data_IF_228068377818
#
_entry.id   IF_228068377818
#
_cell.length_a   1.000
_cell.length_b   1.000
_cell.length_c   1.000
_cell.angle_alpha   90.00
_cell.angle_beta   90.00
_cell.angle_gamma   90.00
#
_symmetry.space_group_name_H-M   'P 1'
#
loop_
_entity.id
_entity.type
_entity.pdbx_description
1 polymer ?
#
# COMPACT_ATOMS: atom_id res chain seq x y z
N UNK A 1 27.31 -0.82 2.48
CA UNK A 1 25.98 0.28 2.00
C UNK A 1 25.08 0.44 3.46
N UNK A 2 24.68 1.29 3.93
CA UNK A 2 24.06 1.31 5.31
C UNK A 2 22.62 0.34 4.54
N UNK A 3 21.89 -0.41 5.60
CA UNK A 3 21.20 -1.44 5.29
C UNK A 3 19.58 -0.14 4.91
N UNK A 4 18.91 -0.15 3.93
CA UNK A 4 18.15 0.53 3.72
C UNK A 4 17.07 -0.84 3.43
N UNK A 5 15.76 0.09 4.36
CA UNK A 5 14.58 -1.01 3.68
C UNK A 5 13.98 -1.06 2.91
N UNK A 6 13.26 -1.89 2.30
CA UNK A 6 12.63 -2.07 1.09
C UNK A 6 12.28 -0.56 0.88
N UNK A 7 10.65 0.01 1.41
CA UNK A 7 10.21 1.16 1.06
C UNK A 7 11.37 1.87 0.56
N UNK A 8 12.70 2.53 1.75
CA UNK A 8 13.37 3.84 1.35
C UNK A 8 14.23 3.18 0.00
N UNK A 9 14.30 1.93 -0.08
CA UNK A 9 15.32 1.81 -1.41
C UNK A 9 14.15 1.73 -2.62
N UNK A 10 13.11 1.42 -2.49
CA UNK A 10 12.39 1.64 -3.79
C UNK A 10 11.73 3.50 -3.82
N UNK A 11 11.82 3.97 -2.77
CA UNK A 11 11.52 5.56 -3.04
C UNK A 11 12.89 6.28 -3.39
N UNK A 12 14.13 5.67 -3.41
CA UNK A 12 15.53 6.32 -3.55
C UNK A 12 15.79 7.09 -2.22
N UNK A 13 15.63 6.79 -1.11
CA UNK A 13 15.71 7.37 0.10
C UNK A 13 14.75 7.85 1.15
N UNK A 14 15.27 8.82 2.04
CA UNK A 14 14.33 8.64 3.13
C UNK A 14 13.99 10.21 3.69
N UNK A 15 14.60 10.55 2.49
CA UNK A 15 13.82 12.70 2.77
C UNK A 15 12.30 12.57 2.76
N UNK A 16 11.77 14.00 3.11
CA UNK A 16 10.63 14.35 2.53
C UNK A 16 10.30 14.43 1.53
N UNK A 17 11.83 15.09 0.72
CA UNK A 17 11.47 15.55 -0.83
C UNK A 17 11.51 14.13 -1.46
N UNK A 18 12.39 13.06 -0.75
CA UNK A 18 12.25 11.75 -2.01
C UNK A 18 10.70 11.37 -1.43
N UNK A 19 10.42 11.13 -0.41
CA UNK A 19 8.39 10.77 -0.01
C UNK A 19 7.77 10.89 -1.03
N UNK A 20 7.84 12.66 -1.14
CA UNK A 20 6.74 13.60 -1.81
C UNK A 20 6.89 12.95 -3.38
N UNK A 21 8.08 12.59 -4.01
CA UNK A 21 8.32 12.54 -5.40
C UNK A 21 8.33 11.17 -5.41
N UNK A 22 8.25 10.42 -4.46
CA UNK A 22 7.68 8.84 -4.55
C UNK A 22 6.18 8.54 -4.21
N UNK A 23 5.68 9.49 -3.94
CA UNK A 23 3.81 9.34 -3.47
C UNK A 23 3.41 9.93 -4.90
N UNK A 24 4.10 11.03 -5.58
CA UNK A 24 3.32 11.78 -6.90
C UNK A 24 3.67 10.54 -7.96
N UNK A 25 4.84 9.86 -8.05
CA UNK A 25 5.17 8.75 -9.08
C UNK A 25 4.00 7.67 -8.44
N UNK A 26 3.31 6.98 -7.72
CA UNK A 26 2.55 6.41 -7.41
C UNK A 26 0.91 6.52 -7.77
N UNK A 27 0.94 8.47 -7.46
CA UNK A 27 0.07 8.55 -8.13
C UNK A 27 -0.33 8.84 -9.89
N UNK A 28 0.27 8.83 -10.51
CA UNK A 28 0.95 8.67 -11.38
C UNK A 28 0.54 7.39 -12.14
N UNK A 29 1.22 6.49 -11.35
CA UNK A 29 0.72 5.05 -11.43
C UNK A 29 -0.96 4.82 -11.52
N UNK A 30 -1.71 5.26 -10.08
CA UNK A 30 -2.77 4.88 -10.15
C UNK A 30 -4.03 5.98 -10.90
N UNK A 31 -3.35 7.35 -11.58
CA UNK A 31 -4.11 7.77 -12.69
C UNK A 31 -4.38 6.93 -14.24
N UNK A 32 -3.04 7.10 -14.53
CA UNK A 32 -2.35 6.81 -16.15
C UNK A 32 -1.68 5.41 -15.94
N UNK A 33 -1.12 5.06 -15.50
CA UNK A 33 -0.11 4.29 -14.99
C UNK A 33 -0.63 2.78 -14.38
N UNK A 34 0.06 1.78 -14.26
CA UNK A 34 -0.35 0.26 -14.17
C UNK A 34 -1.05 0.14 -13.44
N UNK A 35 -1.55 1.02 -12.30
CA UNK A 35 -2.71 0.88 -10.86
C UNK A 35 -4.16 1.69 -11.53
N UNK A 36 -4.39 2.18 -13.07
CA UNK A 36 -5.19 2.73 -13.77
C UNK A 36 -6.51 1.83 -13.28
N UNK A 37 -6.19 0.83 -14.35
CA UNK A 37 -7.12 0.02 -13.93
C UNK A 37 -7.82 -0.94 -12.79
N UNK A 38 -6.64 -1.54 -11.77
CA UNK A 38 -6.67 -2.12 -10.82
C UNK A 38 -7.38 -1.43 -9.73
N UNK A 39 -6.95 -0.05 -9.58
CA UNK A 39 -7.78 0.74 -8.93
C UNK A 39 -8.75 0.94 -8.17
N UNK A 40 -10.06 0.62 -8.82
CA UNK A 40 -11.46 0.24 -9.23
C UNK A 40 -12.01 -0.95 -8.18
N UNK A 41 -10.84 -2.04 -8.25
CA UNK A 41 -11.48 -3.03 -7.07
C UNK A 41 -10.65 -3.09 -6.19
N UNK A 42 -9.78 -1.59 -5.59
CA UNK A 42 -9.71 -1.77 -4.21
C UNK A 42 -10.50 -0.66 -3.23
N UNK A 43 -11.34 -0.20 -3.99
CA UNK A 43 -12.67 0.42 -3.26
C UNK A 43 -13.58 -0.26 -3.24
N UNK A 44 -13.85 -1.55 -3.39
CA UNK A 44 -14.90 -2.35 -3.29
C UNK A 44 -15.49 -2.51 -1.96
N UNK A 45 -14.91 -2.65 -0.80
CA UNK A 45 -15.02 -2.08 1.04
C UNK A 45 -15.00 -0.29 1.40
N UNK A 46 -15.77 0.57 0.66
CA UNK A 46 -15.62 1.76 0.99
C UNK A 46 -17.16 2.28 2.02
N UNK A 47 -17.15 1.70 2.85
CA UNK A 47 -18.29 1.97 3.94
C UNK A 47 -17.79 2.28 4.69
N UNK A 48 -17.71 3.37 5.46
CA UNK A 48 -17.38 3.93 6.99
C UNK A 48 -18.30 3.11 7.90
N UNK A 49 -19.80 2.96 7.12
CA UNK A 49 -20.83 2.51 8.26
C UNK A 49 -20.86 1.30 8.66
N UNK A 50 -19.69 0.21 7.89
CA UNK A 50 -19.22 -1.26 8.24
C UNK A 50 -18.54 -1.11 9.19
N UNK A 51 -18.27 -0.27 10.58
CA UNK A 51 -17.15 -0.39 11.57
C UNK A 51 -15.90 -1.22 10.67
N UNK A 52 -15.67 -2.04 11.73
CA UNK A 52 -14.61 -2.67 10.99
C UNK A 52 -14.17 -3.81 10.13
N UNK A 53 -15.72 -3.95 9.25
CA UNK A 53 -15.66 -5.04 8.07
C UNK A 53 -14.58 -4.65 7.06
N UNK A 54 -14.44 -2.86 6.57
CA UNK A 54 -13.48 -2.69 5.47
C UNK A 54 -11.95 -3.04 6.17
N UNK A 55 -11.61 -2.41 7.10
CA UNK A 55 -10.27 -2.87 7.88
C UNK A 55 -9.70 -4.18 7.36
N UNK A 56 -10.85 -4.97 8.22
CA UNK A 56 -10.57 -6.19 8.05
C UNK A 56 -10.17 -7.09 6.85
N UNK A 57 -11.24 -6.69 5.76
CA UNK A 57 -10.94 -7.01 4.45
C UNK A 57 -9.86 -6.67 3.44
N UNK A 58 -9.34 -4.97 4.11
CA UNK A 58 -8.20 -4.90 3.50
C UNK A 58 -6.53 -5.96 4.07
N UNK A 59 -6.78 -6.11 5.69
CA UNK A 59 -6.08 -6.98 6.63
C UNK A 59 -5.86 -7.98 5.49
N UNK A 60 -7.34 -8.66 5.11
CA UNK A 60 -7.40 -9.90 4.44
C UNK A 60 -6.60 -10.19 3.15
N UNK A 61 -6.80 -9.41 2.45
CA UNK A 61 -6.08 -8.95 1.46
C UNK A 61 -5.04 -8.74 1.29
N UNK A 62 -4.12 -7.87 2.48
CA UNK A 62 -2.15 -7.58 2.49
C UNK A 62 -2.02 -9.12 3.34
N UNK A 63 -2.70 -9.91 4.17
CA UNK A 63 -2.30 -11.14 4.91
C UNK A 63 -2.26 -12.16 3.84
N UNK A 64 -2.86 -12.49 2.89
CA UNK A 64 -2.59 -13.22 1.94
C UNK A 64 -0.97 -13.10 1.23
N UNK A 65 -0.42 -12.20 0.80
CA UNK A 65 0.45 -11.70 0.46
C UNK A 65 1.76 -11.98 1.18
N UNK A 66 1.33 -12.15 2.85
CA UNK A 66 2.50 -12.93 3.34
C UNK A 66 2.73 -14.54 2.97
N UNK A 67 1.77 -15.05 2.40
CA UNK A 67 1.94 -16.70 2.10
C UNK A 67 2.52 -17.01 0.74
N UNK A 68 2.20 -15.99 -0.18
CA UNK A 68 2.09 -16.50 -1.79
C UNK A 68 3.58 -15.34 -2.01
N UNK A 69 4.28 -14.28 -1.50
CA UNK A 69 5.44 -13.78 -1.91
C UNK A 69 6.49 -13.18 -0.61
N UNK A 70 5.88 -13.15 0.98
CA UNK A 70 7.26 -12.85 1.44
C UNK A 70 7.21 -13.61 1.81
N UNK A 71 6.93 -15.22 2.37
CA UNK A 71 7.83 -16.42 2.82
C UNK A 71 7.09 -17.64 2.23
N UNK A 72 7.12 -18.03 0.95
CA UNK A 72 6.35 -18.86 -0.21
C UNK A 72 6.90 -20.49 0.35
N UNK A 73 8.30 -19.74 1.04
CA UNK A 73 8.99 -21.24 0.72
C UNK A 73 9.05 -21.44 2.53
N UNK A 74 8.58 -20.62 3.30
CA UNK A 74 9.22 -20.33 4.91
C UNK A 74 9.88 -19.51 5.47
N UNK A 75 10.51 -19.57 6.80
CA UNK A 75 11.26 -18.36 7.05
C UNK A 75 12.63 -18.52 6.51
N UNK A 76 13.01 -19.33 6.79
CA UNK A 76 14.32 -19.98 6.18
C UNK A 76 15.01 -19.25 5.01
N UNK A 77 13.94 -18.65 3.97
CA UNK A 77 14.47 -18.37 3.08
C UNK A 77 15.37 -16.98 3.25
N UNK A 78 14.37 -16.21 4.33
CA UNK A 78 14.74 -14.85 4.60
C UNK A 78 16.17 -14.50 6.10
N UNK A 79 15.78 -15.73 6.94
CA UNK A 79 16.38 -15.39 8.14
C UNK A 79 18.00 -15.31 8.13
N UNK A 80 18.29 -14.68 8.68
CA UNK A 80 19.89 -14.26 8.87
C UNK A 80 20.74 -14.26 7.45
N UNK A 81 19.95 -13.55 6.07
CA UNK A 81 20.30 -14.02 5.01
C UNK A 81 19.78 -12.44 4.04
N UNK A 82 21.19 -11.82 3.26
CA UNK A 82 21.01 -10.54 2.52
C UNK A 82 19.74 -11.22 1.87
N UNK A 83 19.13 -9.91 2.25
CA UNK A 83 17.47 -9.99 1.15
C UNK A 83 17.40 -9.11 0.20
N UNK A 84 18.69 -8.45 -0.21
CA UNK A 84 19.24 -6.90 -1.04
C UNK A 84 18.39 -7.37 -2.51
N UNK A 85 19.28 -8.21 -2.58
CA UNK A 85 19.25 -9.53 -3.63
C UNK A 85 17.90 -9.76 -4.49
N UNK A 86 17.62 -10.98 -4.69
CA UNK A 86 16.66 -11.24 -5.64
C UNK A 86 15.30 -11.31 -4.70
N UNK A 87 15.57 -11.47 -3.38
CA UNK A 87 14.03 -11.13 -2.99
C UNK A 87 13.59 -9.64 -2.39
N UNK A 88 14.26 -8.41 -2.93
CA UNK A 88 14.17 -7.53 -3.33
C UNK A 88 13.66 -7.11 -4.71
N UNK A 89 14.39 -8.19 -5.24
CA UNK A 89 13.76 -7.57 -7.20
C UNK A 89 12.18 -8.66 -7.50
N UNK A 90 12.28 -9.35 -6.51
CA UNK A 90 10.83 -10.09 -6.64
C UNK A 90 9.75 -9.22 -5.53
N UNK A 91 9.44 -8.48 -4.98
CA UNK A 91 8.95 -7.82 -3.88
C UNK A 91 8.99 -6.60 -4.12
N UNK A 92 9.71 -5.37 -4.66
CA UNK A 92 9.99 -4.09 -4.68
C UNK A 92 8.39 -3.92 -5.10
N UNK A 93 7.94 -4.33 -6.32
CA UNK A 93 6.76 -4.64 -6.90
C UNK A 93 5.10 -4.46 -6.13
N UNK A 94 5.37 -5.24 -5.35
CA UNK A 94 4.42 -5.76 -4.48
C UNK A 94 3.70 -4.90 -3.28
N UNK A 95 5.23 -4.15 -2.75
CA UNK A 95 5.13 -3.48 -1.52
C UNK A 95 4.99 -1.87 -2.14
N UNK A 96 5.40 -1.38 -3.45
CA UNK A 96 4.90 -0.40 -4.35
C UNK A 96 3.49 -0.31 -4.57
N UNK A 97 2.64 -1.15 -4.37
CA UNK A 97 1.22 -1.89 -4.96
C UNK A 97 0.49 -1.37 -3.50
N UNK A 98 1.16 -2.15 -2.33
CA UNK A 98 0.48 -2.07 -1.09
C UNK A 98 0.68 -0.67 -0.24
N UNK A 99 1.71 0.15 -0.96
CA UNK A 99 1.80 1.42 -0.48
C UNK A 99 0.33 2.40 -1.24
N UNK A 100 0.78 2.17 -2.61
CA UNK A 100 -0.68 2.45 -3.75
C UNK A 100 -2.02 2.13 -2.92
N UNK A 101 -2.63 1.20 -2.88
CA UNK A 101 -3.24 0.44 -1.99
C UNK A 101 -3.77 1.44 -0.63
N UNK A 102 -2.91 1.20 0.29
CA UNK A 102 -2.50 2.12 1.68
C UNK A 102 -3.32 3.36 1.14
N UNK A 103 -2.88 4.61 0.79
CA UNK A 103 -3.06 5.61 -0.01
C UNK A 103 -3.94 5.65 -0.19
N UNK A 104 -4.36 5.04 -1.67
CA UNK A 104 -6.08 5.29 -2.28
C UNK A 104 -7.11 4.58 -1.35
N UNK A 105 -7.05 3.52 -0.38
CA UNK A 105 -8.21 3.35 0.74
C UNK A 105 -8.30 4.35 1.59
N UNK A 106 -7.07 5.14 2.24
CA UNK A 106 -6.70 6.34 3.10
C UNK A 106 -7.84 7.19 2.78
N UNK A 107 -7.26 8.13 1.49
CA UNK A 107 -7.75 9.17 1.03
C UNK A 107 -9.75 8.84 0.99
N UNK A 108 -9.60 7.51 -0.08
CA UNK A 108 -11.38 7.79 0.15
C UNK A 108 -12.26 7.19 1.80
N UNK A 109 -11.32 7.08 2.81
CA UNK A 109 -12.31 6.20 3.95
C UNK A 109 -11.94 8.21 4.42
N UNK A 110 -11.12 8.86 4.17
CA UNK A 110 -11.59 11.05 5.03
C UNK A 110 -12.30 11.36 3.91
N UNK A 111 -12.41 11.01 2.66
CA UNK A 111 -13.46 11.79 2.11
C UNK A 111 -14.92 11.43 2.73
N UNK A 112 -14.58 10.01 2.57
CA UNK A 112 -16.51 9.83 3.57
C UNK A 112 -16.59 10.08 4.71
N UNK A 113 -15.52 9.96 6.11
CA UNK A 113 -15.87 10.67 7.12
C UNK A 113 -15.89 12.29 6.76
N UNK A 114 -15.01 13.33 6.00
CA UNK A 114 -15.49 14.50 5.77
C UNK A 114 -17.23 14.62 5.49
N UNK A 115 -17.51 13.87 4.77
CA UNK A 115 -18.64 13.89 4.06
C UNK A 115 -19.79 13.86 5.23
N UNK A 116 -19.15 12.21 5.75
CA UNK A 116 -20.39 12.24 6.78
C UNK A 116 -20.30 13.47 7.92
N UNK A 117 -19.37 14.26 8.17
CA UNK A 117 -19.33 15.43 9.29
C UNK A 117 -20.18 16.39 8.91
N UNK A 118 -20.04 17.05 7.65
CA UNK A 118 -20.66 17.73 6.50
C UNK A 118 -22.00 17.65 6.79
N UNK A 119 -22.66 16.78 6.60
CA UNK A 119 -23.91 16.13 6.97
C UNK A 119 -24.48 16.83 7.89
N UNK A 120 -23.69 16.28 9.02
CA UNK A 120 -24.31 16.50 10.28
C UNK A 120 -24.70 18.06 10.91
N UNK A 121 -23.65 18.78 10.27
CA UNK A 121 -23.50 20.38 10.47
C UNK A 121 -24.69 20.69 9.41
N UNK A 122 -25.51 19.98 8.45
CA UNK A 122 -26.36 20.49 7.83
C UNK A 122 -27.78 20.15 8.19
N UNK A 123 -27.93 19.72 8.72
CA UNK A 123 -28.73 19.01 9.55
C UNK A 123 -29.49 19.98 10.53
#
# INVERSE_FOLDING_TARGET
MPARYLPETLAGGSTIATSASFANSIIQDLETGIYSTLKKDWTSCGSIKRGIGCPKAWAQDANKIVCSDVLPNGVEEVQNKDISGAYYERNKMIARQQIAKGGYRLGLWLNKIAKAEQLKCRA
#
